data_IF_670821592455
#
_entry.id   IF_670821592455
#
_cell.length_a   1.000
_cell.length_b   1.000
_cell.length_c   1.000
_cell.angle_alpha   90.00
_cell.angle_beta   90.00
_cell.angle_gamma   90.00
#
_symmetry.space_group_name_H-M   'P 1'
#
loop_
_entity.id
_entity.type
_entity.pdbx_description
1 polymer ?
#
# COMPACT_ATOMS: atom_id res chain seq x y z
N UNK A 1 16.65 -18.06 -17.93
CA UNK A 1 16.51 -18.68 -16.67
C UNK A 1 17.08 -18.08 -15.58
N UNK A 2 18.40 -18.54 -15.54
CA UNK A 2 19.22 -18.01 -14.40
C UNK A 2 19.18 -16.37 -14.26
N UNK A 3 19.01 -15.54 -15.13
CA UNK A 3 19.03 -14.18 -15.06
C UNK A 3 17.47 -13.49 -14.21
N UNK A 4 16.73 -14.18 -14.62
CA UNK A 4 15.46 -14.22 -14.16
C UNK A 4 14.96 -14.45 -12.88
N UNK A 5 15.76 -15.71 -12.31
CA UNK A 5 16.13 -15.74 -10.78
C UNK A 5 17.34 -14.80 -10.28
N UNK A 6 17.73 -14.46 -10.77
CA UNK A 6 18.99 -13.41 -10.31
C UNK A 6 18.74 -12.30 -10.16
N UNK A 7 17.31 -11.63 -11.21
CA UNK A 7 16.61 -10.67 -10.81
C UNK A 7 15.62 -10.28 -9.85
N UNK A 8 14.97 -11.89 -9.50
CA UNK A 8 13.88 -11.67 -9.05
C UNK A 8 14.77 -11.49 -7.38
N UNK A 9 15.57 -12.37 -6.80
CA UNK A 9 16.29 -12.42 -5.65
C UNK A 9 16.73 -10.94 -5.40
N UNK A 10 17.27 -10.51 -6.10
CA UNK A 10 18.04 -8.95 -6.11
C UNK A 10 16.54 -8.08 -5.49
N UNK A 11 15.41 -8.07 -6.27
CA UNK A 11 14.06 -7.49 -5.65
C UNK A 11 13.80 -8.26 -4.37
N UNK A 12 13.53 -9.26 -3.96
CA UNK A 12 13.44 -9.33 -2.84
C UNK A 12 14.18 -9.03 -1.61
N UNK A 13 15.46 -9.07 -1.62
CA UNK A 13 16.25 -8.35 -0.98
C UNK A 13 16.17 -7.36 -0.72
N UNK A 14 16.05 -6.54 -1.86
CA UNK A 14 16.05 -5.26 -1.67
C UNK A 14 14.75 -4.72 -0.92
N UNK A 15 13.46 -5.62 -1.14
CA UNK A 15 12.10 -5.38 -0.53
C UNK A 15 12.34 -5.58 0.90
N UNK A 16 13.37 -7.07 1.47
CA UNK A 16 13.74 -7.26 3.18
C UNK A 16 13.89 -5.80 3.28
N UNK A 17 15.23 -5.08 3.08
CA UNK A 17 16.11 -3.95 3.78
C UNK A 17 14.92 -2.81 3.73
N UNK A 18 14.16 -2.29 2.59
CA UNK A 18 13.17 -1.37 2.50
C UNK A 18 11.87 -1.92 3.62
N UNK A 19 11.68 -2.83 4.19
CA UNK A 19 10.74 -3.39 5.07
C UNK A 19 11.47 -2.77 6.32
N UNK A 20 12.90 -3.32 6.46
CA UNK A 20 13.38 -3.45 8.23
C UNK A 20 13.48 -2.38 8.13
N UNK A 21 13.91 -0.94 7.66
CA UNK A 21 14.02 0.89 7.10
C UNK A 21 12.24 1.04 7.87
N UNK A 22 11.30 0.74 7.20
CA UNK A 22 10.01 1.26 7.52
C UNK A 22 9.78 0.38 8.90
N UNK A 23 10.12 -0.35 9.23
CA UNK A 23 10.14 -0.97 11.00
C UNK A 23 10.56 -0.62 11.87
N UNK A 24 11.85 0.55 10.99
CA UNK A 24 12.88 1.27 12.71
C UNK A 24 12.29 2.62 12.06
N UNK A 25 11.50 3.22 11.18
CA UNK A 25 11.13 4.26 10.81
C UNK A 25 9.83 4.37 12.01
N UNK A 26 8.52 3.06 11.77
CA UNK A 26 7.74 3.09 12.75
C UNK A 26 7.83 2.99 14.49
N UNK A 27 8.85 2.22 14.50
CA UNK A 27 9.61 2.29 15.86
C UNK A 27 10.15 3.30 16.55
N UNK A 28 10.80 4.28 15.40
CA UNK A 28 11.59 5.39 16.15
C UNK A 28 10.10 6.23 16.52
N UNK A 29 9.49 6.54 15.01
CA UNK A 29 7.73 7.78 15.75
C UNK A 29 7.28 6.93 17.11
N UNK A 30 6.91 5.85 16.70
CA UNK A 30 6.41 5.30 18.48
C UNK A 30 6.77 5.49 19.76
N UNK A 31 8.36 5.12 19.97
CA UNK A 31 8.83 6.20 20.85
C UNK A 31 9.11 7.63 21.16
N UNK A 32 8.80 8.38 20.28
CA UNK A 32 9.20 9.86 20.09
C UNK A 32 7.97 10.40 19.71
N UNK A 33 6.58 9.92 19.61
CA UNK A 33 4.99 10.14 19.43
C UNK A 33 4.85 10.13 20.30
N UNK A 34 4.71 8.98 21.35
CA UNK A 34 3.98 7.59 22.28
C UNK A 34 2.60 7.23 21.79
N UNK A 35 1.91 6.89 22.57
CA UNK A 35 0.57 6.25 21.82
C UNK A 35 -0.37 7.34 21.11
N UNK A 36 -0.56 8.24 22.14
CA UNK A 36 -1.40 9.34 21.23
C UNK A 36 -1.14 9.60 20.24
N UNK A 37 0.00 10.60 19.78
CA UNK A 37 0.94 11.12 18.78
C UNK A 37 1.14 10.21 17.74
N UNK A 38 1.38 8.30 18.27
CA UNK A 38 1.05 7.46 16.72
C UNK A 38 0.03 7.27 16.61
N UNK A 39 -1.25 7.20 17.39
CA UNK A 39 -2.36 7.35 16.51
C UNK A 39 -3.34 8.39 15.80
N UNK A 40 -2.75 9.43 16.07
CA UNK A 40 -2.98 10.82 15.20
C UNK A 40 -1.89 10.91 14.17
N UNK A 41 -1.11 10.31 14.10
CA UNK A 41 0.14 10.16 13.04
C UNK A 41 -0.85 8.95 11.96
N UNK A 42 -1.07 8.17 12.36
CA UNK A 42 -1.94 6.75 11.63
C UNK A 42 -3.20 7.53 11.31
N UNK A 43 -3.65 8.02 11.94
CA UNK A 43 -5.10 8.49 11.61
C UNK A 43 -5.34 9.60 10.15
N UNK A 44 -3.88 9.92 9.96
CA UNK A 44 -4.08 11.52 8.83
C UNK A 44 -3.34 10.55 7.52
N UNK A 45 -2.46 9.31 7.74
CA UNK A 45 -1.45 8.83 6.75
C UNK A 45 -2.50 8.19 5.24
N UNK A 46 -3.68 7.84 5.74
CA UNK A 46 -4.85 7.50 4.44
C UNK A 46 -5.31 8.53 3.78
N UNK A 47 -5.27 9.81 4.81
CA UNK A 47 -5.44 11.21 3.65
C UNK A 47 -4.40 11.40 2.76
N UNK A 48 -2.87 11.12 3.20
CA UNK A 48 -2.10 11.02 2.61
C UNK A 48 -2.01 10.58 1.17
N UNK A 49 -2.49 9.41 1.57
CA UNK A 49 -2.67 8.18 0.26
C UNK A 49 -3.87 8.94 -0.24
N UNK A 50 -4.81 9.04 -0.12
CA UNK A 50 -5.68 9.41 -1.00
C UNK A 50 -4.94 10.54 -1.58
N UNK A 51 -4.44 12.01 -0.74
CA UNK A 51 -3.80 12.66 -1.77
C UNK A 51 -2.96 12.29 -2.90
N UNK A 52 -2.09 11.29 -2.04
CA UNK A 52 -0.73 11.14 -3.48
C UNK A 52 -1.46 10.14 -4.63
N UNK A 53 -3.00 9.70 -4.33
CA UNK A 53 -3.36 8.74 -5.91
C UNK A 53 -4.03 10.07 -5.93
N UNK A 54 -4.47 10.44 -5.93
CA UNK A 54 -5.64 12.00 -6.69
C UNK A 54 -4.55 12.95 -7.48
N UNK A 55 -3.26 13.68 -6.91
CA UNK A 55 -2.45 13.79 -7.28
C UNK A 55 -1.73 13.11 -8.38
N UNK A 56 -1.31 11.98 -8.52
CA UNK A 56 -0.55 11.32 -9.13
C UNK A 56 -0.89 10.93 -10.54
N UNK A 57 -2.44 10.50 -10.39
CA UNK A 57 -3.68 10.76 -11.51
C UNK A 57 -2.53 9.04 -11.81
N UNK A 58 -2.29 8.25 -11.38
CA UNK A 58 -1.48 7.03 -11.65
C UNK A 58 -0.71 7.50 -13.06
N UNK A 59 -0.46 8.04 -13.27
CA UNK A 59 0.05 8.27 -14.46
C UNK A 59 1.64 7.52 -14.78
N UNK A 60 2.08 7.01 -13.70
CA UNK A 60 3.14 6.19 -13.58
C UNK A 60 2.82 4.47 -14.61
N UNK A 61 1.66 4.75 -13.99
CA UNK A 61 1.01 3.02 -15.08
C UNK A 61 1.23 3.39 -16.20
N UNK A 62 0.27 4.35 -16.50
CA UNK A 62 -0.18 4.64 -18.02
C UNK A 62 1.01 5.08 -18.79
N UNK A 63 2.10 6.03 -18.33
CA UNK A 63 3.32 6.69 -18.72
C UNK A 63 4.14 5.01 -19.10
N UNK A 64 4.24 4.34 -18.27
CA UNK A 64 4.88 3.13 -18.11
C UNK A 64 4.64 2.02 -19.60
N UNK A 65 3.13 1.94 -19.54
CA UNK A 65 3.01 1.45 -20.47
C UNK A 65 2.91 1.95 -21.86
N UNK A 66 2.64 3.43 -22.27
CA UNK A 66 3.12 3.77 -23.37
C UNK A 66 4.22 3.75 -24.01
N UNK A 67 5.01 4.08 -23.23
CA UNK A 67 6.64 4.68 -23.37
C UNK A 67 7.45 3.02 -24.04
N UNK A 68 6.47 1.69 -23.23
CA UNK A 68 6.97 0.48 -23.35
C UNK A 68 6.52 -0.41 -24.67
N UNK A 69 5.54 0.47 -25.19
CA UNK A 69 4.72 0.04 -26.72
C UNK A 69 5.10 1.19 -27.98
N UNK A 70 5.97 2.26 -27.41
CA UNK A 70 6.02 3.11 -28.98
C UNK A 70 7.40 3.16 -28.61
N UNK A 71 7.85 3.99 -29.77
CA UNK A 71 9.38 4.13 -30.20
C UNK A 71 10.14 5.26 -29.79
N UNK A 72 11.18 5.18 -29.38
CA UNK A 72 11.38 6.44 -28.67
C UNK A 72 11.18 7.73 -28.92
N UNK A 73 11.26 7.84 -30.62
CA UNK A 73 10.88 9.19 -30.97
C UNK A 73 9.60 10.08 -30.44
N UNK A 74 8.53 9.18 -29.96
CA UNK A 74 6.98 9.77 -29.39
C UNK A 74 7.54 9.99 -28.01
N UNK A 75 8.36 9.43 -27.51
CA UNK A 75 8.09 9.35 -25.73
C UNK A 75 8.67 11.21 -25.36
N UNK A 76 9.20 11.81 -25.89
CA UNK A 76 9.69 13.15 -25.31
C UNK A 76 7.97 13.73 -25.67
N UNK A 77 7.52 13.74 -26.59
CA UNK A 77 5.77 14.36 -26.83
C UNK A 77 4.45 13.94 -26.10
N UNK A 78 4.66 12.62 -25.56
CA UNK A 78 4.12 11.89 -24.44
C UNK A 78 4.54 12.48 -22.89
N UNK A 79 5.69 12.30 -22.75
CA UNK A 79 6.01 12.98 -21.18
C UNK A 79 5.46 15.11 -21.26
N UNK A 80 5.51 15.60 -22.20
CA UNK A 80 5.28 16.79 -22.59
C UNK A 80 3.71 17.06 -22.24
N UNK A 81 2.75 16.01 -23.10
CA UNK A 81 1.35 16.21 -22.51
C UNK A 81 1.15 15.59 -21.36
N UNK A 82 2.22 14.62 -20.50
CA UNK A 82 1.43 14.07 -19.05
C UNK A 82 1.93 14.92 -18.32
N UNK A 83 3.29 16.11 -18.47
CA UNK A 83 3.76 16.78 -17.83
C UNK A 83 2.16 18.19 -17.49
N UNK A 84 1.64 18.36 -18.85
CA UNK A 84 0.49 19.51 -18.87
C UNK A 84 -1.03 19.03 -18.04
N UNK A 85 -0.88 17.82 -18.47
CA UNK A 85 -1.70 17.05 -17.14
C UNK A 85 -1.80 16.75 -16.06
N UNK A 86 -0.89 16.56 -15.59
CA UNK A 86 -0.16 16.73 -14.20
C UNK A 86 -0.37 18.78 -13.65
N UNK A 87 0.08 19.41 -14.52
CA UNK A 87 0.20 20.66 -13.98
C UNK A 87 -1.37 21.11 -13.79
N UNK A 88 -2.05 20.94 -14.35
CA UNK A 88 -3.88 20.90 -14.12
C UNK A 88 -4.31 20.37 -13.26
N UNK A 89 -3.93 19.46 -12.90
CA UNK A 89 -4.43 18.72 -11.85
C UNK A 89 -3.31 19.04 -10.15
N UNK A 90 -2.43 19.65 -10.68
CA UNK A 90 -1.76 20.56 -9.41
C UNK A 90 -2.62 21.39 -9.33
N UNK A 91 -2.72 22.66 -10.04
CA UNK A 91 -3.62 23.75 -10.19
C UNK A 91 -4.78 23.48 -9.38
N UNK A 92 -5.54 22.48 -9.87
CA UNK A 92 -7.18 22.03 -9.44
C UNK A 92 -6.93 21.90 -8.13
N UNK A 93 -6.00 20.69 -7.72
CA UNK A 93 -5.99 20.11 -6.15
C UNK A 93 -5.30 21.69 -5.45
N UNK A 94 -4.46 22.43 -5.47
CA UNK A 94 -4.06 23.17 -4.94
C UNK A 94 -4.77 23.97 -4.33
N UNK A 95 -5.91 24.62 -5.54
CA UNK A 95 -7.02 25.46 -5.07
C UNK A 95 -8.22 25.25 -3.74
N UNK A 96 -8.68 23.80 -4.46
CA UNK A 96 -9.40 23.05 -3.93
C UNK A 96 -9.98 22.23 -2.59
N UNK A 97 -8.34 21.78 -2.33
CA UNK A 97 -7.32 21.08 -1.35
C UNK A 97 -7.32 21.54 0.28
N UNK A 98 -7.21 23.26 -0.58
CA UNK A 98 -7.19 24.01 1.08
C UNK A 98 -8.40 23.84 1.79
N UNK A 99 -9.63 24.19 1.01
CA UNK A 99 -10.77 24.53 1.05
C UNK A 99 -11.33 23.35 2.24
N UNK A 100 -11.22 22.13 1.46
CA UNK A 100 -11.57 21.12 2.06
C UNK A 100 -11.16 20.22 3.58
N UNK A 101 -9.52 20.96 3.34
CA UNK A 101 -8.56 20.68 4.40
C UNK A 101 -9.19 21.55 5.82
N UNK A 102 -9.79 22.52 5.35
CA UNK A 102 -10.21 24.31 6.77
C UNK A 102 -11.81 23.92 6.87
N UNK A 103 -12.09 23.40 5.92
CA UNK A 103 -13.83 22.44 6.31
C UNK A 103 -13.67 21.60 7.17
N UNK A 104 -12.64 20.25 7.08
CA UNK A 104 -12.38 19.42 7.90
C UNK A 104 -12.39 19.77 9.39
N UNK A 105 -13.43 19.01 10.01
CA UNK A 105 -13.02 18.95 11.85
C UNK A 105 -11.60 17.79 12.23
N UNK A 106 -11.51 17.19 10.76
CA UNK A 106 -10.01 16.55 10.98
C UNK A 106 -9.10 17.10 11.07
N UNK A 107 -9.10 18.17 10.45
CA UNK A 107 -7.59 19.30 11.04
C UNK A 107 -7.14 20.01 12.30
N UNK A 108 -8.64 19.80 12.91
CA UNK A 108 -8.99 20.81 14.34
C UNK A 108 -7.68 20.01 15.44
N UNK A 109 -7.46 18.70 15.23
CA UNK A 109 -6.66 18.23 16.46
C UNK A 109 -5.11 17.71 15.91
N UNK A 110 -5.07 18.98 14.56
CA UNK A 110 -3.63 18.96 13.95
C UNK A 110 -3.00 20.21 14.15
N UNK A 111 -1.71 20.73 13.92
CA UNK A 111 -0.99 21.79 14.29
C UNK A 111 -1.22 22.46 12.69
N UNK A 112 -1.66 23.40 12.77
CA UNK A 112 -2.07 24.47 11.36
C UNK A 112 -1.47 23.98 10.14
N UNK A 113 0.28 23.57 10.47
CA UNK A 113 1.22 23.60 9.19
C UNK A 113 1.12 21.95 8.58
N UNK A 114 0.57 21.06 9.33
CA UNK A 114 0.19 19.95 8.72
C UNK A 114 -0.42 19.47 7.29
N UNK A 115 -1.97 20.82 7.36
CA UNK A 115 -2.49 21.34 6.47
C UNK A 115 -1.67 21.70 4.66
N UNK A 116 -0.56 22.67 5.23
CA UNK A 116 0.04 23.11 4.49
C UNK A 116 1.22 22.18 3.79
N UNK A 117 2.00 20.80 4.54
CA UNK A 117 2.57 19.76 3.92
C UNK A 117 1.92 19.01 2.94
N UNK A 118 0.63 18.89 3.09
CA UNK A 118 -0.04 17.61 2.78
C UNK A 118 -0.37 18.63 0.95
N UNK A 119 -0.71 19.98 1.16
CA UNK A 119 -0.73 20.73 -0.28
C UNK A 119 0.66 20.41 -0.88
N UNK A 120 1.91 20.73 0.10
CA UNK A 120 2.87 20.42 -0.73
C UNK A 120 3.31 19.21 -1.13
N UNK A 121 2.89 18.25 -0.68
CA UNK A 121 2.74 17.28 -1.51
C UNK A 121 1.92 16.84 -2.52
N UNK A 122 1.10 17.47 -3.00
CA UNK A 122 0.83 17.47 -4.30
C UNK A 122 1.32 17.84 -5.85
N UNK A 123 2.17 18.71 -5.89
CA UNK A 123 3.15 18.91 -6.89
C UNK A 123 4.54 18.15 -7.03
N UNK A 124 5.25 17.44 -5.50
CA UNK A 124 5.98 16.71 -5.59
C UNK A 124 5.38 15.22 -6.27
N UNK A 125 4.19 14.56 -6.20
CA UNK A 125 3.83 13.13 -6.15
C UNK A 125 3.22 13.15 -7.86
N UNK A 126 3.05 14.63 -8.44
CA UNK A 126 2.23 14.52 -9.69
C UNK A 126 3.66 14.50 -10.45
N UNK A 127 4.68 15.52 -10.17
CA UNK A 127 5.42 15.26 -10.94
C UNK A 127 6.36 14.55 -11.36
N UNK A 128 6.75 13.70 -9.83
CA UNK A 128 7.50 12.16 -9.26
C UNK A 128 7.11 10.75 -10.44
N UNK A 129 6.07 11.12 -10.20
CA UNK A 129 4.49 9.90 -11.00
C UNK A 129 5.13 10.18 -12.56
N UNK A 130 5.17 11.42 -13.20
CA UNK A 130 5.66 11.19 -14.32
C UNK A 130 6.81 10.76 -14.32
N UNK A 131 7.92 10.60 -13.79
CA UNK A 131 9.25 10.27 -13.85
C UNK A 131 9.51 8.99 -13.45
N UNK A 132 8.84 8.39 -12.90
CA UNK A 132 8.55 7.20 -12.10
C UNK A 132 8.01 6.32 -13.34
N UNK A 133 7.11 6.88 -13.92
CA UNK A 133 6.62 6.27 -15.52
C UNK A 133 7.35 6.01 -16.23
N UNK A 134 8.11 7.03 -16.67
CA UNK A 134 8.86 6.74 -18.13
C UNK A 134 10.45 5.95 -17.63
N UNK A 135 10.96 5.66 -16.27
CA UNK A 135 12.14 5.01 -16.11
C UNK A 135 11.52 3.90 -16.27
N UNK A 136 9.99 3.10 -15.50
CA UNK A 136 9.53 2.39 -15.57
C UNK A 136 9.25 1.57 -17.28
N UNK A 137 8.65 2.17 -18.28
CA UNK A 137 8.66 2.51 -19.28
C UNK A 137 9.90 2.03 -20.09
N UNK A 138 11.17 2.71 -20.03
CA UNK A 138 12.33 2.53 -20.32
C UNK A 138 12.93 0.94 -19.56
N UNK A 139 12.48 0.07 -18.88
CA UNK A 139 12.94 -0.95 -17.88
C UNK A 139 14.06 -0.90 -17.11
N UNK A 140 14.26 0.73 -16.69
CA UNK A 140 15.09 1.19 -15.64
C UNK A 140 14.54 0.97 -14.42
N UNK A 141 14.41 -0.07 -14.11
CA UNK A 141 14.17 -0.20 -12.63
C UNK A 141 15.30 0.16 -11.54
N UNK A 142 16.01 -0.12 -12.24
CA UNK A 142 17.26 0.02 -11.04
C UNK A 142 16.91 1.71 -9.93
N UNK A 143 17.01 2.80 -11.27
CA UNK A 143 16.83 3.93 -10.87
C UNK A 143 15.40 4.17 -9.58
N UNK A 144 14.56 3.35 -9.95
CA UNK A 144 13.14 3.86 -8.82
C UNK A 144 13.42 3.03 -8.07
N UNK A 145 14.15 1.87 -7.70
CA UNK A 145 14.55 0.57 -6.58
C UNK A 145 15.45 1.84 -5.78
N UNK A 146 16.59 2.01 -6.35
CA UNK A 146 17.33 3.08 -6.01
C UNK A 146 16.69 4.19 -5.38
N UNK A 147 15.63 4.97 -5.75
CA UNK A 147 14.96 6.03 -5.39
C UNK A 147 14.39 5.89 -4.34
N UNK A 148 13.48 4.76 -4.00
CA UNK A 148 12.57 4.30 -2.91
C UNK A 148 13.83 3.76 -1.75
N UNK A 149 14.65 3.22 -1.66
CA UNK A 149 15.78 3.07 -0.91
C UNK A 149 15.91 4.37 -0.72
N UNK A 150 16.82 5.01 -1.17
CA UNK A 150 17.05 6.75 -0.51
C UNK A 150 16.08 7.09 -0.01
N UNK A 151 14.85 7.54 -0.18
CA UNK A 151 13.60 7.94 0.63
C UNK A 151 13.85 6.88 1.60
N UNK A 152 13.65 5.96 1.87
CA UNK A 152 13.35 5.32 3.08
C UNK A 152 14.59 5.59 4.63
N UNK A 153 16.08 5.60 3.70
CA UNK A 153 16.78 5.75 4.27
C UNK A 153 17.34 7.14 4.70
N UNK A 154 17.27 8.36 3.89
CA UNK A 154 16.78 9.63 4.12
C UNK A 154 16.10 10.03 5.38
N UNK A 155 14.47 9.30 5.36
CA UNK A 155 13.21 9.39 6.32
C UNK A 155 13.86 9.03 7.72
N UNK A 156 14.49 7.92 7.60
CA UNK A 156 15.30 7.48 9.06
C UNK A 156 16.31 8.23 9.82
N UNK A 157 17.09 8.38 8.44
CA UNK A 157 18.40 9.40 9.39
C UNK A 157 17.89 10.96 9.31
N UNK A 158 16.82 11.04 8.64
CA UNK A 158 16.44 12.80 9.69
C UNK A 158 15.81 12.57 10.34
N UNK A 159 14.74 11.76 10.47
CA UNK A 159 14.02 11.38 11.90
C UNK A 159 14.53 10.95 13.08
N UNK A 160 15.91 10.36 12.87
CA UNK A 160 16.76 9.71 13.75
C UNK A 160 17.73 11.07 14.27
N UNK A 161 18.12 11.79 13.46
CA UNK A 161 19.09 13.42 14.09
C UNK A 161 17.80 14.30 14.47
N UNK A 162 16.73 14.36 13.54
CA UNK A 162 16.05 15.41 14.59
C UNK A 162 15.91 15.50 15.93
N UNK A 163 15.27 13.88 16.19
CA UNK A 163 14.55 13.34 17.63
C UNK A 163 15.93 13.44 18.63
N UNK A 164 17.38 12.92 18.13
CA UNK A 164 18.24 13.36 18.71
C UNK A 164 18.83 14.84 19.29
N UNK A 165 18.54 15.33 18.24
CA UNK A 165 19.09 16.51 18.55
C UNK A 165 18.10 17.59 19.51
N UNK A 166 16.84 17.39 19.17
CA UNK A 166 16.42 18.37 19.40
C UNK A 166 14.78 17.33 20.59
N UNK A 167 14.27 17.99 21.70
CA UNK A 167 13.37 17.46 22.28
C UNK A 167 11.70 18.65 22.19
N UNK A 168 11.30 17.49 21.37
CA UNK A 168 9.60 18.37 20.68
C UNK A 168 8.81 17.54 22.30
N UNK A 169 7.59 18.89 22.23
CA UNK A 169 6.46 18.51 22.42
C UNK A 169 5.64 17.58 21.46
N UNK A 170 4.80 16.73 22.05
CA UNK A 170 4.03 15.80 21.13
C UNK A 170 3.66 16.63 19.41
N UNK A 171 2.79 17.57 19.94
CA UNK A 171 2.16 18.63 18.73
C UNK A 171 3.59 18.88 17.48
N UNK A 172 4.60 19.36 18.19
CA UNK A 172 5.70 19.75 17.40
C UNK A 172 6.25 18.50 16.64
N UNK A 173 6.59 17.36 17.89
CA UNK A 173 7.25 15.98 17.24
C UNK A 173 6.48 15.68 15.80
N UNK A 174 4.84 15.50 16.09
CA UNK A 174 4.02 14.56 15.19
C UNK A 174 4.19 16.10 13.76
N UNK A 175 4.48 17.39 14.03
CA UNK A 175 4.80 18.11 12.99
C UNK A 175 5.95 17.68 11.94
N UNK A 176 7.03 17.96 12.25
CA UNK A 176 7.97 17.14 12.44
C UNK A 176 8.38 15.49 11.19
N UNK A 177 7.31 14.72 12.23
CA UNK A 177 7.26 13.68 11.60
C UNK A 177 7.00 13.49 10.27
N UNK A 178 6.06 14.64 10.16
CA UNK A 178 5.27 14.64 8.52
C UNK A 178 6.31 15.39 7.63
N UNK A 179 6.50 16.33 7.76
CA UNK A 179 8.12 17.14 7.74
C UNK A 179 9.20 16.69 7.05
N UNK A 180 9.21 15.27 7.48
CA UNK A 180 10.23 14.36 6.93
C UNK A 180 9.94 13.47 6.07
N UNK A 181 8.73 13.49 6.46
CA UNK A 181 7.89 12.34 5.68
C UNK A 181 7.76 12.86 3.67
N UNK A 182 7.56 14.09 3.79
CA UNK A 182 7.34 15.01 3.08
C UNK A 182 8.90 15.49 2.19
N UNK A 183 9.38 16.11 3.57
CA UNK A 183 10.96 16.16 2.58
C UNK A 183 11.48 15.25 2.07
N UNK A 184 11.35 13.51 2.29
CA UNK A 184 12.14 12.46 1.96
C UNK A 184 11.46 12.54 0.57
N UNK A 185 9.73 12.61 0.39
CA UNK A 185 9.54 12.20 -0.77
C UNK A 185 9.92 13.77 -1.55
N UNK A 186 10.30 14.45 -1.63
CA UNK A 186 10.79 15.94 -2.08
C UNK A 186 12.16 15.93 -2.15
N UNK A 187 13.19 14.71 -2.20
CA UNK A 187 14.18 14.64 -1.89
C UNK A 187 14.60 13.97 -3.04
N UNK A 188 13.60 12.64 -3.41
CA UNK A 188 13.44 11.81 -4.02
C UNK A 188 12.73 12.63 -5.65
N UNK A 189 12.15 13.49 -5.31
CA UNK A 189 11.35 13.59 -6.48
C UNK A 189 12.28 14.79 -7.00
N UNK A 190 13.60 15.46 -6.51
CA UNK A 190 14.32 16.49 -7.17
C UNK A 190 15.54 15.64 -7.78
N UNK A 191 16.28 14.12 -7.04
CA UNK A 191 16.54 13.03 -8.24
C UNK A 191 16.13 12.57 -8.92
N UNK A 192 14.45 12.16 -9.03
CA UNK A 192 13.54 11.40 -10.05
C UNK A 192 13.74 12.79 -11.47
N UNK A 193 13.16 13.65 -10.93
CA UNK A 193 12.95 14.88 -12.34
C UNK A 193 14.40 15.27 -12.60
N UNK A 194 15.17 15.58 -12.26
CA UNK A 194 17.16 15.89 -12.41
C UNK A 194 17.18 14.47 -13.90
N UNK A 195 16.88 13.52 -13.19
CA UNK A 195 17.07 12.42 -14.64
C UNK A 195 16.42 12.31 -15.75
N UNK A 196 15.30 12.66 -15.05
CA UNK A 196 13.86 12.95 -16.48
C UNK A 196 14.55 14.33 -17.42
N UNK A 197 14.63 15.39 -16.82
CA UNK A 197 15.05 16.63 -17.40
C UNK A 197 16.28 16.31 -18.56
N UNK A 198 17.79 15.36 -17.68
CA UNK A 198 18.73 15.35 -18.87
C UNK A 198 17.95 14.14 -19.75
N UNK A 199 17.50 13.24 -19.83
CA UNK A 199 16.43 12.57 -20.36
C UNK A 199 16.29 13.03 -21.45
N UNK A 200 15.06 13.87 -21.19
CA UNK A 200 14.76 14.98 -22.11
C UNK A 200 15.11 15.62 -22.42
N UNK A 201 16.33 16.35 -22.61
CA UNK A 201 17.14 16.85 -23.55
C UNK A 201 18.04 16.10 -24.33
N UNK A 202 18.17 14.92 -24.10
CA UNK A 202 18.48 13.85 -25.11
C UNK A 202 17.94 13.86 -26.01
N UNK A 203 16.44 13.13 -25.72
CA UNK A 203 15.39 12.89 -26.25
C UNK A 203 14.68 13.98 -27.80
N UNK A 204 14.94 15.44 -26.98
CA UNK A 204 14.77 16.69 -27.83
C UNK A 204 15.92 16.62 -29.08
N UNK A 205 16.69 16.01 -28.90
CA UNK A 205 18.32 16.36 -29.75
C UNK A 205 17.70 15.43 -31.03
N UNK A 206 17.13 14.20 -30.91
CA UNK A 206 16.29 13.19 -31.60
C UNK A 206 15.08 13.80 -32.61
N UNK A 207 14.99 12.95 -34.18
CA UNK A 207 13.71 13.27 -34.46
C UNK A 207 12.59 13.05 -34.25
N UNK A 208 11.76 13.95 -33.79
CA UNK A 208 10.39 13.68 -32.73
C UNK A 208 9.31 13.63 -33.47
N UNK A 209 8.69 12.42 -33.77
CA UNK A 209 7.31 12.12 -34.00
C UNK A 209 6.29 12.87 -33.19
N UNK A 210 5.38 13.47 -33.89
CA UNK A 210 4.26 14.61 -33.26
C UNK A 210 2.77 13.50 -33.61
N UNK A 211 2.87 13.31 -32.29
CA UNK A 211 1.59 12.65 -31.83
C UNK A 211 0.62 14.21 -31.53
N UNK A 212 -0.51 13.55 -31.94
CA UNK A 212 -1.88 15.00 -31.70
C UNK A 212 -2.10 14.68 -30.11
N UNK A 213 -1.86 15.94 -29.56
CA UNK A 213 -1.86 16.17 -27.88
C UNK A 213 -3.54 14.94 -27.39
N UNK A 214 -4.44 15.86 -28.20
CA UNK A 214 -5.44 14.61 -27.98
C UNK A 214 -5.79 13.89 -27.68
N UNK A 215 -5.06 12.69 -28.66
CA UNK A 215 -4.79 11.35 -28.45
C UNK A 215 -3.67 10.40 -26.82
N UNK A 216 -2.91 11.54 -27.20
CA UNK A 216 -1.76 11.00 -26.25
C UNK A 216 -2.50 11.16 -24.99
N UNK A 217 -3.39 12.19 -24.47
CA UNK A 217 -3.96 12.22 -23.51
C UNK A 217 -5.28 11.55 -22.83
N UNK A 218 -5.92 11.48 -24.40
CA UNK A 218 -7.10 9.98 -24.51
C UNK A 218 -6.46 8.80 -23.73
N UNK A 219 -5.17 8.48 -24.38
CA UNK A 219 -4.83 7.06 -23.83
C UNK A 219 -4.42 7.11 -22.63
N UNK A 220 -3.65 8.26 -22.44
CA UNK A 220 -3.27 8.45 -20.56
C UNK A 220 -4.85 8.18 -20.05
N UNK A 221 -5.65 8.74 -20.11
CA UNK A 221 -6.70 8.57 -19.26
C UNK A 221 -6.89 7.63 -19.24
N UNK A 222 -7.26 6.74 -20.71
CA UNK A 222 -8.33 5.47 -20.65
C UNK A 222 -7.41 4.21 -19.77
N UNK A 223 -5.87 4.39 -19.57
CA UNK A 223 -5.26 3.49 -18.67
C UNK A 223 -5.27 4.04 -17.42
N UNK A 224 -5.06 5.19 -16.95
CA UNK A 224 -5.32 6.08 -15.34
C UNK A 224 -5.91 6.14 -15.17
N UNK A 225 -7.40 6.60 -15.45
CA UNK A 225 -8.41 6.47 -14.57
C UNK A 225 -9.16 5.18 -14.19
N UNK A 226 -9.08 3.79 -14.41
CA UNK A 226 -9.47 2.74 -14.08
C UNK A 226 -8.75 2.57 -12.71
N UNK A 227 -7.52 2.60 -13.15
CA UNK A 227 -6.47 2.11 -12.03
C UNK A 227 -6.00 3.13 -10.83
N UNK A 228 -6.52 4.06 -11.08
CA UNK A 228 -6.80 5.31 -10.26
C UNK A 228 -8.26 4.90 -9.64
N UNK A 229 -9.31 5.00 -10.21
CA UNK A 229 -10.76 3.85 -9.42
C UNK A 229 -10.66 3.16 -8.50
N UNK A 230 -9.93 2.14 -8.94
CA UNK A 230 -9.23 0.98 -7.66
C UNK A 230 -8.13 2.06 -6.70
N UNK A 231 -7.73 2.52 -6.98
CA UNK A 231 -6.47 2.53 -5.79
C UNK A 231 -7.68 4.01 -4.76
N UNK A 232 -8.44 4.67 -5.33
CA UNK A 232 -9.24 5.67 -4.50
C UNK A 232 -9.91 4.53 -4.01
N UNK A 233 -11.11 3.87 -4.45
CA UNK A 233 -11.49 3.00 -3.37
C UNK A 233 -10.77 2.53 -2.25
N UNK A 234 -9.45 1.81 -2.74
CA UNK A 234 -8.89 1.29 -1.55
C UNK A 234 -8.10 2.80 -0.47
N UNK A 235 -7.82 3.53 -0.89
CA UNK A 235 -7.65 4.97 -0.06
C UNK A 235 -9.04 5.01 0.58
N UNK A 236 -10.10 5.24 0.39
CA UNK A 236 -10.84 5.23 1.10
C UNK A 236 -11.14 4.45 2.28
N UNK A 237 -11.61 3.43 1.30
CA UNK A 237 -11.57 2.13 2.72
C UNK A 237 -10.81 2.43 3.73
N UNK A 238 -9.30 2.38 3.65
CA UNK A 238 -8.43 2.69 4.51
C UNK A 238 -8.66 3.97 5.23
N UNK A 239 -9.02 5.23 4.99
CA UNK A 239 -9.29 6.86 5.26
C UNK A 239 -10.66 6.31 6.09
N UNK A 240 -12.04 5.19 6.20
CA UNK A 240 -12.62 5.00 6.37
C UNK A 240 -12.58 4.32 8.23
N UNK A 241 -11.30 3.71 7.87
CA UNK A 241 -11.40 2.74 9.16
C UNK A 241 -10.58 3.34 10.61
N UNK A 242 -9.72 4.25 10.86
CA UNK A 242 -9.42 5.31 12.00
C UNK A 242 -10.76 6.07 12.14
N UNK A 243 -11.70 6.30 11.98
CA UNK A 243 -12.91 7.06 11.86
C UNK A 243 -14.05 5.65 12.18
N UNK A 244 -13.79 4.94 12.18
CA UNK A 244 -15.28 3.47 12.34
C UNK A 244 -14.23 3.22 13.19
N UNK A 245 -12.85 2.92 14.07
CA UNK A 245 -12.44 2.18 15.46
C UNK A 245 -13.10 3.81 16.26
N UNK A 246 -12.44 4.65 16.07
CA UNK A 246 -12.81 6.07 17.03
C UNK A 246 -14.41 6.10 17.26
N UNK A 247 -14.96 5.94 16.33
CA UNK A 247 -16.61 5.89 16.68
C UNK A 247 -17.12 5.07 17.56
N UNK A 248 -16.68 3.44 17.14
CA UNK A 248 -16.92 2.39 17.92
C UNK A 248 -16.49 2.21 19.29
N UNK A 249 -15.20 2.87 19.94
CA UNK A 249 -14.92 3.20 21.23
C UNK A 249 -15.45 3.80 21.95
N UNK A 250 -15.49 5.35 21.04
CA UNK A 250 -16.65 6.75 21.71
C UNK A 250 -18.11 5.92 22.42
N UNK A 251 -18.78 5.45 21.59
CA UNK A 251 -19.86 4.30 22.17
C UNK A 251 -19.52 2.99 23.05
N UNK A 252 -18.57 2.15 23.20
CA UNK A 252 -18.31 1.70 23.85
C UNK A 252 -17.66 2.52 25.39
N UNK A 253 -17.72 3.75 25.41
CA UNK A 253 -17.51 4.59 26.72
C UNK A 253 -16.65 4.89 26.80
N UNK A 254 -15.27 4.96 25.80
CA UNK A 254 -14.12 5.77 25.99
C UNK A 254 -14.20 7.03 25.62
N UNK A 255 -12.73 7.64 25.93
CA UNK A 255 -12.66 9.26 25.60
C UNK A 255 -11.54 8.78 24.66
N UNK A 256 -11.80 10.20 23.93
CA UNK A 256 -11.70 10.00 22.58
C UNK A 256 -10.27 10.24 22.53
N UNK A 257 -9.02 10.77 23.34
CA UNK A 257 -7.89 10.47 23.59
C UNK A 257 -7.37 8.97 23.72
N UNK A 258 -8.26 8.28 24.81
CA UNK A 258 -8.09 6.91 24.91
C UNK A 258 -8.19 6.33 23.43
N UNK A 259 -9.16 6.49 23.14
CA UNK A 259 -9.78 5.89 21.50
C UNK A 259 -8.71 6.07 20.48
N UNK A 260 -7.75 7.47 20.62
CA UNK A 260 -6.99 7.21 19.49
C UNK A 260 -5.49 6.81 19.87
N UNK A 261 -5.34 6.49 20.79
CA UNK A 261 -3.98 5.46 21.90
C UNK A 261 -4.16 4.29 21.63
N UNK A 262 -5.54 3.36 21.27
CA UNK A 262 -5.70 2.12 21.48
C UNK A 262 -5.72 1.70 20.18
N UNK A 263 -5.90 3.29 18.33
CA UNK A 263 -5.79 3.37 17.36
C UNK A 263 -4.54 3.33 17.12
N UNK A 264 -3.10 3.94 17.94
CA UNK A 264 -1.92 4.25 17.54
C UNK A 264 -1.01 2.74 17.83
N UNK A 265 -1.90 2.10 18.96
CA UNK A 265 -1.57 0.81 19.46
C UNK A 265 -1.55 -0.16 18.20
N UNK A 266 -2.79 -0.49 17.92
CA UNK A 266 -3.10 -0.70 16.99
C UNK A 266 -2.50 -0.90 15.33
N UNK A 267 -2.31 0.31 14.93
CA UNK A 267 -1.81 0.41 13.62
C UNK A 267 -0.46 0.49 13.35
N UNK A 268 -0.42 1.06 14.30
CA UNK A 268 1.16 1.86 14.51
C UNK A 268 2.38 0.84 14.91
N UNK A 269 1.95 -0.16 16.08
CA UNK A 269 2.72 -1.01 16.87
C UNK A 269 2.24 -2.52 16.15
N UNK A 270 1.08 -2.79 16.09
CA UNK A 270 0.50 -4.32 16.25
C UNK A 270 0.65 -4.91 14.87
N UNK A 271 -0.13 -4.03 13.74
CA UNK A 271 -0.12 -3.89 12.37
C UNK A 271 1.56 -4.11 11.69
N UNK A 272 2.04 -2.91 12.26
CA UNK A 272 3.77 -2.53 11.51
C UNK A 272 4.61 -4.38 12.12
N UNK A 273 4.24 -4.70 12.76
CA UNK A 273 5.12 -6.27 13.47
C UNK A 273 4.41 -7.19 12.79
N UNK A 274 3.14 -7.44 12.80
CA UNK A 274 2.57 -8.18 12.20
C UNK A 274 2.83 -8.46 10.39
N UNK A 275 2.82 -7.48 10.05
CA UNK A 275 2.83 -7.17 8.69
C UNK A 275 4.48 -7.13 8.49
N UNK A 276 5.21 -7.66 8.79
CA UNK A 276 6.80 -7.09 8.99
C UNK A 276 6.73 -8.76 7.53
N UNK A 277 6.05 -9.42 7.69
CA UNK A 277 6.64 -10.97 6.86
C UNK A 277 5.93 -10.93 5.80
N UNK A 278 5.61 -9.72 5.55
CA UNK A 278 4.14 -9.57 4.09
C UNK A 278 5.48 -9.89 2.96
N UNK A 279 6.47 -9.12 3.39
CA UNK A 279 7.30 -8.94 2.19
C UNK A 279 7.87 -10.28 1.29
N UNK A 280 7.45 -11.12 1.99
CA UNK A 280 7.85 -12.54 1.48
C UNK A 280 6.31 -13.04 0.63
N UNK A 281 5.12 -12.70 0.96
CA UNK A 281 3.96 -12.66 0.02
C UNK A 281 4.11 -11.73 -1.23
N UNK A 282 4.60 -10.46 -1.19
CA UNK A 282 4.70 -9.58 -2.07
C UNK A 282 5.63 -10.14 -3.35
N UNK A 283 6.83 -10.73 -2.99
CA UNK A 283 7.59 -11.30 -3.70
C UNK A 283 7.05 -12.37 -4.31
N UNK A 284 5.99 -13.27 -3.68
CA UNK A 284 5.41 -14.29 -4.76
C UNK A 284 4.67 -13.73 -5.64
N UNK A 285 4.13 -12.51 -4.80
CA UNK A 285 2.71 -12.03 -6.60
C UNK A 285 3.83 -11.75 -7.20
N UNK A 286 4.82 -11.09 -7.13
CA UNK A 286 5.33 -10.95 -8.49
C UNK A 286 5.80 -11.85 -9.57
N UNK A 287 6.06 -13.07 -8.97
CA UNK A 287 6.02 -14.04 -10.08
C UNK A 287 4.74 -15.05 -10.31
N UNK A 288 3.79 -14.98 -9.63
CA UNK A 288 2.64 -15.62 -9.68
C UNK A 288 1.95 -15.02 -10.87
N UNK A 289 1.60 -14.01 -10.87
CA UNK A 289 1.18 -13.24 -11.92
C UNK A 289 1.14 -13.59 -13.34
N UNK A 290 2.37 -13.59 -13.75
CA UNK A 290 2.64 -14.24 -15.22
C UNK A 290 2.92 -15.40 -15.32
N UNK A 291 3.26 -16.03 -14.51
CA UNK A 291 3.08 -17.34 -14.95
C UNK A 291 1.88 -18.14 -14.44
N UNK A 292 1.19 -17.43 -13.94
CA UNK A 292 -0.44 -18.18 -14.06
C UNK A 292 -1.23 -17.38 -14.86
N UNK A 293 -1.19 -16.37 -15.66
CA UNK A 293 -1.38 -15.65 -16.86
C UNK A 293 -0.86 -16.70 -18.39
N UNK A 294 0.55 -17.20 -17.87
CA UNK A 294 1.24 -17.97 -19.22
C UNK A 294 0.79 -19.59 -19.19
N UNK A 295 0.11 -20.14 -17.99
CA UNK A 295 -0.32 -21.17 -17.83
C UNK A 295 -1.96 -21.29 -18.28
N UNK A 296 -2.68 -19.71 -17.88
CA UNK A 296 -3.89 -20.12 -18.32
C UNK A 296 -4.53 -19.82 -19.75
N UNK A 297 -3.21 -19.22 -20.09
CA UNK A 297 -3.27 -19.05 -21.73
C UNK A 297 -3.11 -20.26 -22.59
N UNK A 298 -2.72 -21.09 -22.13
CA UNK A 298 -1.88 -22.55 -22.72
C UNK A 298 -2.73 -23.39 -22.01
N UNK A 299 -4.40 -22.89 -21.13
CA UNK A 299 -5.05 -24.51 -20.91
C UNK A 299 -4.27 -25.02 -19.87
N UNK A 300 -3.64 -25.01 -19.54
CA UNK A 300 -2.67 -25.94 -19.00
C UNK A 300 -3.01 -26.23 -17.43
N UNK A 301 -3.98 -26.49 -17.26
CA UNK A 301 -4.47 -27.07 -15.96
C UNK A 301 -3.96 -27.74 -14.49
N UNK A 302 -3.11 -28.68 -15.16
CA UNK A 302 -2.44 -29.37 -14.31
C UNK A 302 -0.84 -27.80 -13.65
N UNK A 303 -0.48 -27.42 -14.65
CA UNK A 303 0.73 -26.40 -14.04
C UNK A 303 0.30 -25.20 -13.21
N UNK A 304 -1.49 -24.96 -13.29
CA UNK A 304 -2.10 -23.95 -12.59
C UNK A 304 -2.68 -24.71 -11.30
N UNK A 305 -2.51 -26.01 -11.54
CA UNK A 305 -2.88 -26.84 -9.90
C UNK A 305 -1.56 -26.55 -9.01
N UNK A 306 -0.11 -26.86 -9.60
CA UNK A 306 0.64 -26.76 -9.28
C UNK A 306 1.23 -25.54 -8.72
N UNK A 307 0.88 -24.55 -9.32
CA UNK A 307 1.52 -23.17 -9.23
C UNK A 307 0.41 -22.90 -7.84
N UNK A 308 -0.52 -23.16 -7.71
CA UNK A 308 -1.35 -22.80 -6.54
C UNK A 308 -1.00 -23.72 -5.24
N UNK A 309 -0.39 -24.66 -5.61
CA UNK A 309 -0.32 -25.84 -4.71
C UNK A 309 1.05 -25.36 -3.79
N UNK A 310 2.06 -24.98 -4.64
CA UNK A 310 2.89 -24.76 -4.46
C UNK A 310 3.22 -23.31 -3.30
N UNK A 311 2.44 -22.33 -3.98
CA UNK A 311 2.07 -21.06 -3.31
C UNK A 311 1.16 -21.20 -1.78
N UNK A 312 0.36 -21.62 -1.72
CA UNK A 312 -0.27 -22.29 -0.60
C UNK A 312 0.72 -22.95 0.22
N UNK A 313 1.22 -24.16 -0.40
CA UNK A 313 2.61 -24.72 0.86
C UNK A 313 3.38 -23.56 1.23
N UNK A 314 4.07 -23.08 0.43
CA UNK A 314 5.09 -21.93 0.81
C UNK A 314 4.61 -20.79 1.55
N UNK A 315 3.52 -20.49 1.43
CA UNK A 315 2.41 -19.52 2.62
C UNK A 315 2.67 -20.14 3.96
N UNK A 316 2.27 -21.59 3.87
CA UNK A 316 1.94 -22.16 5.37
C UNK A 316 3.60 -22.08 6.34
N UNK A 317 4.81 -22.80 5.13
CA UNK A 317 5.70 -22.24 5.43
C UNK A 317 6.50 -21.54 5.75
N UNK A 318 6.31 -20.48 5.42
CA UNK A 318 6.54 -18.96 6.21
C UNK A 318 5.77 -18.49 7.31
N UNK A 319 4.04 -18.48 6.96
CA UNK A 319 3.55 -17.26 7.53
C UNK A 319 3.03 -18.41 8.60
N UNK A 320 2.95 -19.64 8.86
CA UNK A 320 2.47 -20.06 10.35
C UNK A 320 3.49 -20.43 11.62
N UNK A 321 4.65 -20.74 11.16
CA UNK A 321 5.84 -20.03 11.83
C UNK A 321 5.98 -18.53 12.45
N UNK A 322 5.84 -17.64 11.08
CA UNK A 322 5.97 -16.72 11.41
C UNK A 322 5.05 -15.89 12.20
N UNK A 323 3.55 -16.21 12.00
CA UNK A 323 2.71 -16.21 13.14
C UNK A 323 2.72 -16.75 14.72
N UNK A 324 3.11 -18.15 14.32
CA UNK A 324 3.92 -18.89 15.85
C UNK A 324 4.45 -17.35 16.70
N UNK A 325 5.96 -17.39 15.75
CA UNK A 325 6.90 -16.74 16.31
C UNK A 325 6.13 -15.33 17.13
N UNK A 326 5.18 -14.46 16.31
CA UNK A 326 5.27 -13.39 16.76
C UNK A 326 4.10 -13.15 18.01
N UNK A 327 3.49 -14.43 18.02
CA UNK A 327 2.50 -14.67 18.77
C UNK A 327 3.05 -14.94 20.89
N UNK A 328 4.33 -15.57 20.41
CA UNK A 328 4.75 -15.96 21.70
C UNK A 328 5.99 -14.91 22.05
N UNK A 329 6.43 -14.13 20.95
CA UNK A 329 7.12 -13.21 21.21
C UNK A 329 6.76 -11.43 21.29
N UNK A 330 4.83 -11.37 21.06
CA UNK A 330 4.33 -10.67 20.85
C UNK A 330 4.82 -9.18 22.41
N UNK A 331 4.98 -9.93 23.47
CA UNK A 331 5.47 -8.46 24.47
C UNK A 331 7.13 -8.14 24.35
N UNK A 332 7.85 -8.87 23.98
CA UNK A 332 9.50 -8.78 23.90
C UNK A 332 9.15 -7.43 22.14
N UNK A 333 8.52 -8.35 21.35
CA UNK A 333 8.46 -7.46 19.99
C UNK A 333 8.12 -5.47 20.05
N UNK A 334 6.66 -5.93 21.11
CA UNK A 334 5.93 -4.31 20.82
C UNK A 334 6.89 -3.48 21.95
N UNK A 335 7.57 -3.92 22.94
CA UNK A 335 8.65 -3.83 23.91
C UNK A 335 9.36 -2.88 23.04
N UNK A 336 9.60 -2.91 21.37
CA UNK A 336 10.74 -2.21 21.12
C UNK A 336 10.55 -0.54 20.86
N UNK A 337 9.05 -0.82 20.61
CA UNK A 337 7.95 0.54 20.04
C UNK A 337 7.79 1.56 21.57
N UNK A 338 7.11 0.85 22.41
CA UNK A 338 7.12 1.67 23.82
C UNK A 338 6.52 0.10 24.92
N UNK A 339 6.80 0.41 26.05
CA UNK A 339 6.04 -0.80 26.98
C UNK A 339 4.33 -0.47 27.31
N UNK A 340 3.78 -0.85 26.25
CA UNK A 340 2.38 -0.82 25.97
C UNK A 340 1.79 -2.70 26.82
N UNK A 341 1.57 -3.20 27.52
CA UNK A 341 0.29 -4.36 27.64
C UNK A 341 -0.27 -4.54 26.40
N UNK A 342 -0.97 -3.33 26.65
CA UNK A 342 -2.18 -3.08 25.55
C UNK A 342 -1.80 -3.62 24.14
N UNK A 343 -0.71 -3.15 23.26
CA UNK A 343 -0.05 -3.49 21.78
C UNK A 343 0.04 -4.76 21.87
N UNK A 344 0.93 -5.45 23.06
CA UNK A 344 1.08 -6.70 23.13
C UNK A 344 -0.12 -8.23 22.74
N UNK A 345 -1.27 -7.51 23.38
CA UNK A 345 -2.34 -8.21 23.77
C UNK A 345 -3.53 -7.88 21.98
N UNK A 346 -2.98 -6.87 21.14
CA UNK A 346 -3.81 -6.77 20.06
C UNK A 346 -3.04 -7.26 19.08
N UNK A 347 -1.78 -7.43 19.23
CA UNK A 347 -0.61 -8.18 18.28
C UNK A 347 -0.99 -9.75 18.66
N UNK A 348 -1.40 -10.91 19.85
CA UNK A 348 -1.54 -11.73 19.89
C UNK A 348 -2.74 -12.27 19.32
N UNK A 349 -4.10 -10.87 19.63
CA UNK A 349 -5.46 -11.34 18.97
C UNK A 349 -5.48 -11.18 17.28
N UNK A 350 -4.37 -10.18 16.53
CA UNK A 350 -4.59 -10.21 15.23
C UNK A 350 -3.92 -11.49 14.58
N UNK A 351 -3.32 -12.43 15.28
CA UNK A 351 -2.47 -13.77 14.77
C UNK A 351 -3.41 -14.13 13.60
N UNK A 352 -4.83 -14.22 13.86
CA UNK A 352 -5.42 -14.84 12.74
C UNK A 352 -5.54 -13.99 11.40
N UNK A 353 -5.60 -12.57 11.56
CA UNK A 353 -5.74 -11.73 10.55
C UNK A 353 -4.16 -11.75 9.80
N UNK A 354 -3.59 -11.81 10.41
CA UNK A 354 -2.49 -12.19 9.79
C UNK A 354 -1.94 -13.00 8.87
N UNK A 355 -2.62 -14.38 9.59
CA UNK A 355 -2.15 -15.38 8.87
C UNK A 355 -3.01 -15.79 7.28
N UNK A 356 -3.87 -15.23 7.41
CA UNK A 356 -4.64 -15.25 6.58
C UNK A 356 -4.75 -14.28 5.51
N UNK A 357 -4.19 -12.75 6.13
CA UNK A 357 -3.38 -11.90 4.89
C UNK A 357 -2.41 -12.18 4.16
N UNK A 358 -1.28 -13.41 4.33
CA UNK A 358 -0.51 -13.91 4.04
C UNK A 358 -1.22 -14.48 2.77
N UNK A 359 -2.15 -15.04 2.91
CA UNK A 359 -2.67 -16.04 2.26
C UNK A 359 -3.31 -15.34 0.80
N UNK A 360 -3.72 -14.36 1.01
CA UNK A 360 -4.51 -13.51 0.28
C UNK A 360 -3.63 -12.80 -0.79
N UNK A 361 -2.56 -12.58 -0.17
CA UNK A 361 -1.98 -11.85 -1.41
C UNK A 361 -1.37 -12.47 -2.59
N UNK A 362 -1.03 -13.66 -2.66
CA UNK A 362 -0.66 -14.47 -3.21
C UNK A 362 -2.34 -15.32 -3.92
N UNK A 363 -2.84 -15.59 -3.57
CA UNK A 363 -4.55 -15.69 -3.69
C UNK A 363 -5.08 -14.17 -5.16
N UNK A 364 -4.39 -13.15 -4.54
CA UNK A 364 -5.35 -11.78 -5.05
C UNK A 364 -3.87 -12.24 -6.73
N UNK A 365 -3.03 -12.16 -6.68
CA UNK A 365 -2.16 -12.32 -7.52
C UNK A 365 -2.28 -13.54 -8.74
N UNK A 366 -2.88 -14.36 -8.16
CA UNK A 366 -3.51 -15.60 -8.92
C UNK A 366 -5.11 -15.11 -9.24
N UNK A 367 -5.69 -14.51 -9.04
CA UNK A 367 -6.98 -14.32 -9.84
C UNK A 367 -6.29 -13.09 -10.27
N UNK A 368 -6.29 -12.21 -10.38
CA UNK A 368 -5.37 -11.15 -11.38
C UNK A 368 -4.36 -12.17 -12.99
N UNK A 369 -3.66 -13.13 -12.51
CA UNK A 369 -3.01 -13.92 -13.44
C UNK A 369 -3.94 -14.59 -14.38
N UNK A 370 -5.43 -15.29 -13.44
CA UNK A 370 -6.10 -15.69 -14.50
C UNK A 370 -7.41 -14.96 -15.30
N UNK A 371 -7.03 -13.39 -15.04
CA UNK A 371 -7.69 -12.28 -15.52
C UNK A 371 -8.83 -11.82 -14.52
N UNK A 372 -9.43 -12.48 -13.18
CA UNK A 372 -10.40 -12.56 -12.20
C UNK A 372 -10.33 -10.97 -11.43
N UNK A 373 -10.15 -10.44 -12.63
CA UNK A 373 -9.91 -8.63 -11.49
C UNK A 373 -10.97 -8.30 -10.64
N UNK A 374 -12.38 -8.27 -11.75
CA UNK A 374 -13.43 -7.76 -11.46
C UNK A 374 -13.69 -8.63 -10.38
N UNK A 375 -13.91 -10.60 -9.83
CA UNK A 375 -13.70 -10.70 -8.73
C UNK A 375 -13.06 -10.12 -7.63
N UNK A 376 -12.19 -10.54 -7.68
CA UNK A 376 -10.92 -9.99 -6.91
C UNK A 376 -11.41 -8.40 -6.29
N UNK A 377 -12.13 -7.77 -6.88
CA UNK A 377 -12.56 -6.18 -6.45
C UNK A 377 -13.58 -6.23 -6.02
N UNK A 378 -14.63 -7.00 -6.01
CA UNK A 378 -16.09 -7.39 -5.55
C UNK A 378 -16.22 -8.42 -4.16
N UNK A 379 -14.82 -9.14 -4.08
CA UNK A 379 -14.26 -10.35 -2.71
C UNK A 379 -14.02 -9.11 -2.12
N UNK A 380 -12.90 -8.00 -2.15
CA UNK A 380 -12.39 -6.93 -1.34
C UNK A 380 -13.73 -6.24 -0.96
N UNK A 381 -14.35 -6.01 -2.07
CA UNK A 381 -15.99 -4.81 -1.11
C UNK A 381 -16.46 -5.35 -0.35
N UNK A 382 -17.06 -6.59 -0.19
CA UNK A 382 -17.85 -7.30 0.47
C UNK A 382 -17.03 -7.79 1.91
N UNK A 383 -15.68 -7.96 2.12
CA UNK A 383 -15.05 -8.87 2.89
C UNK A 383 -14.40 -7.25 3.62
N UNK A 384 -14.86 -6.15 2.98
CA UNK A 384 -14.54 -4.53 3.91
C UNK A 384 -15.76 -4.53 4.64
N UNK A 385 -16.97 -4.42 3.86
CA UNK A 385 -18.62 -4.61 4.28
C UNK A 385 -18.30 -5.05 5.50
N UNK A 386 -18.94 -6.51 5.51
CA UNK A 386 -18.48 -7.14 6.70
C UNK A 386 -17.78 -7.29 8.00
N UNK A 387 -16.55 -7.12 7.68
CA UNK A 387 -15.55 -6.34 8.50
C UNK A 387 -15.58 -5.23 9.07
N UNK A 388 -16.38 -4.11 8.65
CA UNK A 388 -16.42 -2.52 9.07
C UNK A 388 -18.15 -2.88 10.20
N UNK A 389 -19.06 -3.75 9.82
CA UNK A 389 -20.51 -3.97 10.21
C UNK A 389 -19.40 -4.45 11.70
N UNK A 390 -18.77 -5.75 11.18
CA UNK A 390 -18.55 -6.54 12.33
C UNK A 390 -17.80 -5.39 14.14
N UNK A 391 -16.79 -4.63 13.10
CA UNK A 391 -16.25 -3.55 13.66
C UNK A 391 -16.86 -2.46 14.38
N UNK A 392 -17.69 -1.77 14.13
CA UNK A 392 -18.30 -1.28 14.53
C UNK A 392 -19.35 -2.06 15.50
N UNK A 393 -20.16 -3.15 15.04
CA UNK A 393 -21.56 -3.71 16.18
C UNK A 393 -20.52 -3.93 17.42
N UNK A 394 -19.30 -5.12 17.16
CA UNK A 394 -18.90 -5.47 18.58
C UNK A 394 -17.73 -4.84 18.98
N UNK A 395 -17.27 -3.73 18.47
CA UNK A 395 -16.43 -2.81 19.00
C UNK A 395 -16.74 -1.30 19.53
N UNK A 396 -18.52 -1.58 19.63
CA UNK A 396 -19.22 -0.38 20.34
C UNK A 396 -20.12 -1.06 21.74
N UNK A 397 -19.58 -2.31 22.36
CA UNK A 397 -19.99 -3.34 23.18
C UNK A 397 -19.13 -2.95 24.17
N UNK A 398 -18.90 -2.28 25.14
CA UNK A 398 -18.48 -1.77 26.35
C UNK A 398 -17.08 -3.30 26.55
N UNK A 399 -18.39 -4.46 26.57
CA UNK A 399 -17.48 -5.83 27.16
C UNK A 399 -16.48 -6.19 26.10
N UNK A 400 -16.27 -6.02 24.46
CA UNK A 400 -15.47 -6.52 23.49
C UNK A 400 -14.29 -5.52 23.50
N UNK A 401 -14.93 -3.99 23.29
CA UNK A 401 -14.38 -2.86 22.58
C UNK A 401 -13.43 -3.31 21.80
N UNK A 402 -11.96 -2.89 21.80
CA UNK A 402 -11.15 -3.39 21.08
C UNK A 402 -10.50 -5.03 20.39
N UNK A 403 -11.36 -5.65 21.24
CA UNK A 403 -11.19 -7.11 20.76
C UNK A 403 -12.40 -7.43 19.87
N UNK A 404 -13.42 -6.32 19.86
CA UNK A 404 -14.48 -6.65 19.10
C UNK A 404 -14.22 -5.86 17.80
N UNK A 405 -13.36 -5.02 17.56
CA UNK A 405 -12.82 -4.67 16.92
C UNK A 405 -11.89 -5.16 15.71
N UNK A 406 -10.82 -6.30 16.61
CA UNK A 406 -9.61 -7.20 16.37
C UNK A 406 -10.68 -8.43 15.58
N UNK A 407 -11.66 -8.81 16.16
CA UNK A 407 -12.87 -9.44 14.92
C UNK A 407 -13.63 -9.33 14.43
N UNK A 408 -13.76 -8.84 13.99
CA UNK A 408 -14.06 -7.46 12.79
C UNK A 408 -13.41 -8.11 11.47
N UNK A 409 -12.12 -7.35 12.12
CA UNK A 409 -10.86 -7.62 10.83
C UNK A 409 -10.35 -9.03 10.53
N UNK A 410 -10.47 -9.85 11.58
CA UNK A 410 -10.00 -11.35 11.83
C UNK A 410 -11.31 -12.03 10.66
N UNK A 411 -12.39 -11.48 11.10
CA UNK A 411 -13.72 -12.02 10.19
C UNK A 411 -13.54 -11.53 8.58
N UNK A 412 -13.13 -10.34 8.52
CA UNK A 412 -12.68 -9.96 7.45
C UNK A 412 -11.89 -10.54 6.26
N UNK A 413 -10.79 -10.71 7.04
CA UNK A 413 -9.68 -11.40 6.59
C UNK A 413 -10.08 -12.77 6.01
N UNK A 414 -10.31 -14.15 7.24
CA UNK A 414 -11.06 -15.05 6.44
C UNK A 414 -11.70 -15.17 5.78
N UNK A 415 -12.78 -14.34 5.62
CA UNK A 415 -14.13 -14.25 4.55
C UNK A 415 -13.24 -13.90 3.07
N UNK A 416 -12.02 -12.86 2.81
CA UNK A 416 -11.83 -12.63 1.37
C UNK A 416 -10.95 -13.85 1.27
N UNK A 417 -9.86 -14.63 2.14
CA UNK A 417 -9.07 -15.63 1.95
C UNK A 417 -10.04 -16.44 1.03
N UNK A 418 -11.20 -16.89 1.77
CA UNK A 418 -12.44 -17.93 1.09
C UNK A 418 -13.07 -17.59 -0.39
N UNK A 419 -13.28 -16.57 -0.44
CA UNK A 419 -13.85 -16.17 -1.18
C UNK A 419 -12.88 -15.81 -2.92
N UNK A 420 -11.39 -15.79 -2.47
CA UNK A 420 -10.54 -15.91 -2.81
C UNK A 420 -10.48 -17.02 -3.34
N UNK A 421 -9.87 -18.28 -2.80
CA UNK A 421 -9.78 -19.63 -3.14
C UNK A 421 -10.89 -20.17 -3.24
N UNK A 422 -12.25 -20.22 -3.10
CA UNK A 422 -13.35 -20.40 -3.79
C UNK A 422 -13.52 -20.80 -5.28
N UNK A 423 -13.73 -19.05 -5.21
CA UNK A 423 -13.48 -18.95 -7.02
C UNK A 423 -12.14 -19.30 -7.70
N UNK A 424 -10.90 -19.18 -7.40
CA UNK A 424 -9.96 -19.88 -7.91
C UNK A 424 -10.25 -21.25 -8.27
N UNK A 425 -10.60 -22.23 -7.17
CA UNK A 425 -10.61 -23.46 -7.32
C UNK A 425 -11.91 -23.80 -8.57
N UNK A 426 -12.95 -22.63 -8.66
CA UNK A 426 -14.11 -23.28 -9.34
C UNK A 426 -13.50 -22.80 -10.36
N UNK A 427 -12.78 -21.69 -10.85
CA UNK A 427 -12.27 -21.89 -12.15
C UNK A 427 -11.55 -22.26 -12.90
N UNK A 428 -10.41 -22.95 -12.29
CA UNK A 428 -9.39 -24.20 -12.51
C UNK A 428 -10.26 -25.57 -12.66
N UNK A 429 -11.18 -25.16 -12.45
CA UNK A 429 -12.01 -26.78 -12.19
C UNK A 429 -10.89 -27.85 -11.21
N UNK A 430 -10.92 -27.30 -9.90
CA UNK A 430 -10.35 -28.52 -8.70
C UNK A 430 -11.24 -28.62 -7.78
N UNK A 431 -11.12 -29.46 -7.47
CA UNK A 431 -11.76 -29.64 -5.59
C UNK A 431 -11.45 -28.49 -4.58
N UNK A 432 -12.21 -28.48 -3.64
CA UNK A 432 -11.55 -27.72 -2.53
C UNK A 432 -10.10 -28.02 -1.33
N UNK A 433 -10.03 -29.60 -1.66
CA UNK A 433 -8.82 -30.42 -1.21
C UNK A 433 -7.79 -30.07 -2.67
N UNK A 434 -7.84 -29.51 -3.37
CA UNK A 434 -6.95 -29.75 -4.25
C UNK A 434 -6.74 -31.18 -5.06
N UNK A 435 -7.15 -31.76 -5.16
CA UNK A 435 -7.06 -32.71 -5.40
C UNK A 435 -8.15 -32.65 -7.07
N UNK A 436 -7.81 -33.60 -7.88
CA UNK A 436 -8.82 -33.43 -9.26
C UNK A 436 -10.00 -34.28 -9.02
N UNK A 437 -11.34 -33.09 -9.37
CA UNK A 437 -12.12 -33.07 -9.61
C UNK A 437 -12.83 -33.89 -10.44
N UNK A 438 -13.07 -34.94 -10.34
CA UNK A 438 -14.27 -36.05 -10.29
C UNK A 438 -15.13 -35.48 -11.35
N UNK A 439 -14.77 -35.24 -12.66
CA UNK A 439 -15.84 -35.29 -13.79
C UNK A 439 -17.05 -35.40 -13.18
N UNK A 440 -17.70 -35.05 -12.69
CA UNK A 440 -19.72 -35.49 -12.69
C UNK A 440 -19.80 -34.93 -14.03
N UNK A 441 -19.85 -35.60 -14.89
CA UNK A 441 -20.99 -35.47 -16.50
C UNK A 441 -22.36 -35.97 -16.09
N UNK A 442 -22.58 -34.78 -15.55
CA UNK A 442 -24.33 -34.45 -16.17
C UNK A 442 -24.32 -34.94 -17.15
N UNK A 443 -25.27 -35.79 -17.48
CA UNK A 443 -25.57 -35.89 -18.92
C UNK A 443 -26.46 -34.98 -18.92
#
# INVERSE_FOLDING_TARGET
MKSFYKGTLILIVAAFFGECIEFLVNMLLARELHEEGMGLYMSILPIFFLIYVIASLELHISISKFVAENKQTMHYNLIIHALKMAAVVVLVMCVVMPFILSFSSIMDKYHPYIKWLLITLIPIVAFSSIARGYFMGVQQMGKIAFSNFLKDIIQFGLLFLIFNLFHFNQEKALLMAFFVLIGSEFLVFLYLINLLILQMRIMRRGTNSRTTGKHARQKLLAVSLPTMGLRIFHAITNAIQPFLIHTALLSAGFGAVVATEHFGMLTGVAMTIGFFPAFIAHSLMIMLIPNVSNAYKRQDKEKLRVLLQKSMSFTVLYGVPAVIFIYFFAEPLTSLFFSSTSAAYYLKLLCPYFLFHFFVIPMQAYLIGLGLVKDAFIHTLWSHIVAFLMMYILGSQASLNMGGIILGMNTGAVLLTFMHYLTICKKIGISILLTKSRSISIK
#
